data_IF_739671551347
#
_entry.id   IF_739671551347
#
_cell.length_a   1.000
_cell.length_b   1.000
_cell.length_c   1.000
_cell.angle_alpha   90.00
_cell.angle_beta   90.00
_cell.angle_gamma   90.00
#
_symmetry.space_group_name_H-M   'P 1'
#
loop_
_entity.id
_entity.type
_entity.pdbx_description
1 polymer ?
#
# COMPACT_ATOMS: atom_id res chain seq x y z
N UNK A 1 50.54 -8.10 -9.14
CA UNK A 1 49.18 -7.97 -9.18
C UNK A 1 48.56 -6.32 -8.56
N UNK A 2 47.42 -6.23 -8.88
CA UNK A 2 46.61 -5.07 -8.57
C UNK A 2 46.00 -5.73 -7.26
N UNK A 3 45.83 -4.73 -6.39
CA UNK A 3 45.04 -5.30 -5.38
C UNK A 3 43.75 -4.07 -4.93
N UNK A 4 42.56 -4.90 -5.05
CA UNK A 4 41.04 -4.24 -5.03
C UNK A 4 40.90 -3.92 -2.88
N UNK A 5 41.25 -2.51 -2.69
CA UNK A 5 41.51 -1.90 -1.29
C UNK A 5 40.53 -1.90 -0.58
N UNK A 6 39.27 -1.13 -1.55
CA UNK A 6 37.78 -1.13 -1.30
C UNK A 6 36.62 -1.28 -2.29
N UNK A 7 35.69 -1.56 -2.12
CA UNK A 7 34.54 -1.03 -2.80
C UNK A 7 33.40 -0.31 -1.91
N UNK A 8 33.47 1.24 -1.82
CA UNK A 8 32.74 1.89 -0.89
C UNK A 8 30.65 1.49 -1.12
N UNK A 9 30.38 1.19 0.23
CA UNK A 9 29.01 0.78 0.09
C UNK A 9 28.63 -0.62 0.21
N UNK A 10 30.07 -1.23 -0.06
CA UNK A 10 30.05 -3.05 -0.24
C UNK A 10 30.93 -3.43 0.64
N UNK A 11 31.83 -3.10 0.88
CA UNK A 11 33.50 -3.69 1.89
C UNK A 11 32.94 -3.19 3.02
N UNK A 12 32.74 -2.04 3.59
CA UNK A 12 32.19 -1.52 4.95
C UNK A 12 30.68 -2.28 5.21
N UNK A 13 29.64 -2.95 4.42
CA UNK A 13 28.77 -3.66 4.72
C UNK A 13 28.94 -4.83 4.77
N UNK A 14 29.94 -5.56 4.91
CA UNK A 14 30.17 -7.01 5.21
C UNK A 14 30.17 -7.85 4.17
N UNK A 15 30.51 -6.89 2.46
CA UNK A 15 30.51 -7.52 1.43
C UNK A 15 28.77 -8.17 0.89
N UNK A 16 28.14 -7.10 1.12
CA UNK A 16 26.99 -7.35 0.83
C UNK A 16 26.45 -5.90 0.10
N UNK A 17 25.91 -5.16 -0.44
CA UNK A 17 25.50 -4.40 -1.03
C UNK A 17 23.61 -4.89 -2.00
N UNK A 18 22.66 -3.81 -1.19
CA UNK A 18 21.27 -4.01 -1.41
C UNK A 18 21.15 -2.48 -2.21
N UNK A 19 19.96 -3.15 -3.21
CA UNK A 19 19.10 -1.85 -3.90
C UNK A 19 18.00 -2.54 -4.45
N UNK A 20 17.52 -1.53 -5.12
CA UNK A 20 16.02 -1.45 -5.16
C UNK A 20 16.36 -1.77 -7.35
N UNK A 21 15.42 -2.58 -7.58
CA UNK A 21 14.52 -3.12 -8.83
C UNK A 21 14.22 -1.49 -9.61
N UNK A 22 14.88 -1.11 -10.40
CA UNK A 22 14.87 0.54 -11.02
C UNK A 22 15.72 1.40 -10.78
N UNK A 23 16.27 1.21 -9.84
CA UNK A 23 17.86 1.75 -9.22
C UNK A 23 18.80 1.81 -9.56
N UNK A 24 19.11 3.43 -10.24
CA UNK A 24 20.84 3.35 -10.75
C UNK A 24 21.54 3.30 -9.90
N UNK A 25 22.63 2.28 -9.99
CA UNK A 25 23.41 2.21 -9.04
C UNK A 25 25.03 2.88 -9.80
N UNK A 26 25.95 3.20 -8.65
CA UNK A 26 27.56 3.66 -9.34
C UNK A 26 28.58 2.61 -8.01
N UNK A 27 29.26 2.10 -8.19
CA UNK A 27 30.05 1.37 -7.55
C UNK A 27 32.06 1.85 -7.94
N UNK A 28 32.56 2.21 -6.78
CA UNK A 28 33.71 3.21 -7.62
C UNK A 28 34.43 2.20 -6.59
N UNK A 29 35.47 1.38 -7.54
CA UNK A 29 36.78 0.51 -6.58
C UNK A 29 37.47 1.49 -6.21
N UNK A 30 38.32 0.99 -5.30
CA UNK A 30 39.84 1.48 -4.65
C UNK A 30 40.43 0.81 -5.17
N UNK A 31 41.49 0.60 -6.21
CA UNK A 31 42.36 -0.17 -6.63
C UNK A 31 43.89 0.48 -6.57
N UNK A 32 44.56 -0.33 -6.16
CA UNK A 32 45.81 -0.20 -6.24
C UNK A 32 46.67 -1.17 -7.01
N UNK A 33 47.30 -0.22 -8.32
CA UNK A 33 48.11 -0.54 -8.99
C UNK A 33 49.99 -1.26 -8.66
N UNK A 34 49.95 -2.02 -9.85
CA UNK A 34 51.73 -2.08 -9.12
C UNK A 34 52.18 -1.25 -10.03
N UNK A 35 53.49 -0.84 -9.06
CA UNK A 35 54.19 0.21 -9.30
C UNK A 35 54.83 0.21 -10.77
N UNK A 36 54.44 1.28 -11.53
CA UNK A 36 54.98 1.92 -13.00
C UNK A 36 53.54 1.18 -13.80
N UNK A 37 52.61 0.97 -13.34
CA UNK A 37 51.66 0.35 -14.05
C UNK A 37 50.64 1.53 -13.79
N UNK A 38 49.75 1.84 -14.73
CA UNK A 38 48.29 2.24 -14.38
C UNK A 38 47.29 1.67 -14.79
N UNK A 39 45.66 2.18 -14.56
CA UNK A 39 44.84 1.67 -15.19
C UNK A 39 45.12 1.34 -16.65
N UNK A 40 44.96 1.90 -17.16
CA UNK A 40 45.24 1.79 -18.56
C UNK A 40 45.72 0.01 -19.11
N UNK A 41 46.46 -0.29 -17.90
CA UNK A 41 47.57 -1.45 -18.06
C UNK A 41 46.80 -2.92 -17.31
N UNK A 42 45.13 -2.39 -17.31
CA UNK A 42 44.64 -3.69 -17.06
C UNK A 42 43.40 -3.56 -17.59
N UNK A 43 42.62 -4.47 -17.44
CA UNK A 43 40.93 -5.06 -17.83
C UNK A 43 40.21 -5.08 -16.79
N UNK A 44 38.78 -5.01 -16.76
CA UNK A 44 38.03 -4.99 -15.73
C UNK A 44 36.83 -5.07 -16.19
N UNK A 45 36.02 -6.42 -15.22
CA UNK A 45 35.15 -6.62 -15.42
C UNK A 45 34.31 -7.02 -14.44
N UNK A 46 33.15 -6.34 -14.39
CA UNK A 46 31.64 -6.72 -13.53
C UNK A 46 30.85 -7.88 -14.21
N UNK A 47 30.49 -8.83 -13.58
CA UNK A 47 29.96 -9.46 -13.93
C UNK A 47 28.63 -9.58 -12.62
N UNK A 48 27.77 -10.40 -12.88
CA UNK A 48 26.65 -11.13 -11.44
C UNK A 48 26.25 -12.51 -12.45
N UNK A 49 25.75 -13.57 -11.06
CA UNK A 49 25.07 -14.43 -11.37
C UNK A 49 23.94 -14.69 -10.24
N UNK A 50 22.94 -14.90 -10.81
CA UNK A 50 21.99 -15.53 -9.54
C UNK A 50 22.53 -16.45 -8.53
N UNK A 51 22.11 -16.04 -7.11
CA UNK A 51 22.44 -16.77 -6.08
C UNK A 51 21.01 -18.17 -5.97
N UNK A 52 21.95 -19.63 -6.24
CA UNK A 52 21.34 -20.73 -5.60
C UNK A 52 20.61 -20.68 -4.32
N UNK A 53 19.13 -20.65 -4.19
CA UNK A 53 18.79 -20.62 -2.75
C UNK A 53 19.10 -21.54 -1.72
N UNK A 54 19.71 -22.98 -2.16
CA UNK A 54 20.47 -23.76 -1.27
C UNK A 54 22.09 -23.32 -0.72
N UNK A 55 22.18 -22.60 -1.58
CA UNK A 55 23.92 -21.71 -1.55
C UNK A 55 25.19 -22.50 -1.67
N UNK A 56 24.37 -23.60 -2.57
CA UNK A 56 25.74 -24.58 -3.08
C UNK A 56 25.98 -24.57 -4.30
N UNK A 57 25.57 -23.96 -5.84
CA UNK A 57 25.95 -24.26 -6.49
C UNK A 57 26.36 -23.02 -7.40
N UNK A 58 27.52 -22.55 -8.03
CA UNK A 58 27.19 -20.88 -9.10
C UNK A 58 27.26 -21.37 -9.97
N UNK A 59 26.35 -20.84 -10.64
CA UNK A 59 25.88 -20.91 -12.04
C UNK A 59 26.17 -20.20 -12.83
N UNK A 60 27.55 -20.16 -12.92
CA UNK A 60 28.48 -19.21 -14.09
C UNK A 60 28.07 -19.13 -15.52
N UNK A 61 27.26 -20.45 -15.83
CA UNK A 61 26.57 -20.43 -17.18
C UNK A 61 25.36 -19.17 -17.51
N UNK A 62 25.27 -18.59 -16.09
CA UNK A 62 23.96 -17.55 -16.40
C UNK A 62 24.49 -16.31 -16.23
N UNK A 63 26.04 -16.10 -16.23
CA UNK A 63 26.47 -14.85 -15.75
C UNK A 63 26.67 -13.88 -16.82
N UNK A 64 25.78 -12.76 -16.29
CA UNK A 64 25.77 -11.30 -17.10
C UNK A 64 27.15 -10.21 -16.84
N UNK A 65 27.45 -10.41 -18.17
CA UNK A 65 28.83 -8.98 -18.09
C UNK A 65 27.94 -7.53 -17.83
N UNK A 66 28.08 -6.53 -16.45
CA UNK A 66 27.23 -5.53 -16.13
C UNK A 66 28.27 -4.75 -16.90
N UNK A 67 29.49 -4.48 -16.78
CA UNK A 67 30.17 -3.42 -17.32
C UNK A 67 31.82 -4.03 -17.44
N UNK A 68 32.66 -3.61 -18.34
CA UNK A 68 34.05 -3.89 -18.75
C UNK A 68 34.89 -2.28 -18.08
N UNK A 69 34.38 -1.97 -17.36
CA UNK A 69 35.04 -0.56 -16.90
C UNK A 69 35.61 -0.40 -15.53
N UNK A 70 36.43 -0.03 -15.12
CA UNK A 70 36.92 0.33 -13.65
C UNK A 70 35.53 0.46 -12.67
N UNK A 71 34.96 1.35 -12.95
CA UNK A 71 33.40 1.68 -12.08
C UNK A 71 32.39 1.01 -12.92
N UNK A 72 31.16 1.11 -11.73
CA UNK A 72 30.12 0.36 -11.99
C UNK A 72 29.07 1.51 -12.08
N UNK A 73 28.95 1.66 -13.33
CA UNK A 73 27.35 2.49 -13.47
C UNK A 73 26.42 1.84 -14.58
N UNK A 74 25.29 0.75 -12.77
CA UNK A 74 24.45 0.13 -13.82
C UNK A 74 22.71 1.00 -13.48
N UNK A 75 22.06 0.67 -14.70
CA UNK A 75 20.64 0.84 -14.31
C UNK A 75 19.89 -0.65 -13.80
N UNK A 76 19.66 -0.95 -12.76
CA UNK A 76 19.01 -2.61 -12.49
C UNK A 76 17.74 -2.86 -12.96
N UNK A 77 18.47 -3.77 -14.29
CA UNK A 77 17.19 -4.32 -15.18
C UNK A 77 16.49 -5.39 -14.54
N UNK A 78 17.35 -5.97 -13.16
CA UNK A 78 16.75 -7.36 -12.80
C UNK A 78 16.00 -7.59 -12.29
N UNK A 79 15.30 -9.18 -12.16
CA UNK A 79 14.07 -9.20 -10.98
C UNK A 79 14.88 -9.05 -9.94
N UNK A 80 13.93 -8.87 -8.88
CA UNK A 80 14.37 -8.69 -7.29
C UNK A 80 14.50 -10.78 -7.19
N UNK A 81 15.81 -10.42 -6.01
CA UNK A 81 16.38 -11.89 -5.97
C UNK A 81 17.99 -11.87 -5.51
N UNK A 82 18.44 -12.84 -4.94
CA UNK A 82 19.78 -12.73 -4.51
C UNK A 82 20.65 -13.34 -5.62
N UNK A 83 21.51 -12.31 -6.34
CA UNK A 83 22.78 -12.62 -6.82
C UNK A 83 24.22 -12.69 -6.23
N UNK A 84 24.74 -13.00 -7.18
CA UNK A 84 25.95 -12.87 -6.92
C UNK A 84 26.68 -11.97 -7.86
N UNK A 85 27.75 -10.73 -7.20
CA UNK A 85 28.32 -9.30 -8.45
C UNK A 85 29.91 -9.45 -8.04
N UNK A 86 30.70 -10.40 -8.94
CA UNK A 86 32.13 -10.32 -9.07
C UNK A 86 32.72 -9.27 -9.76
N UNK A 87 33.52 -8.07 -9.32
CA UNK A 87 34.62 -7.42 -9.90
C UNK A 87 36.10 -8.18 -10.21
N UNK A 88 36.31 -8.16 -11.53
CA UNK A 88 37.72 -8.58 -11.83
C UNK A 88 38.66 -7.46 -12.49
N UNK A 89 40.07 -7.74 -11.88
CA UNK A 89 40.57 -6.76 -12.29
C UNK A 89 42.12 -7.28 -12.76
N UNK A 90 42.15 -7.30 -14.13
CA UNK A 90 43.45 -8.18 -14.76
C UNK A 90 44.67 -7.63 -15.32
N UNK A 91 45.53 -8.16 -15.04
CA UNK A 91 46.88 -7.29 -15.82
C UNK A 91 47.13 -7.38 -17.43
N UNK A 92 46.88 -6.89 -18.71
CA UNK A 92 47.17 -7.23 -19.73
C UNK A 92 48.20 -8.21 -19.71
N UNK A 93 49.34 -7.20 -19.56
CA UNK A 93 50.96 -8.19 -20.02
C UNK A 93 50.78 -9.07 -19.26
N UNK A 94 50.47 -9.57 -18.04
CA UNK A 94 50.87 -10.57 -16.96
C UNK A 94 50.47 -11.78 -16.96
N UNK A 95 48.68 -11.23 -17.24
CA UNK A 95 47.76 -12.04 -17.27
C UNK A 95 47.12 -12.49 -15.56
N UNK A 96 47.79 -12.04 -14.56
CA UNK A 96 47.32 -11.84 -13.39
C UNK A 96 46.24 -10.99 -13.06
N UNK A 97 45.65 -11.70 -12.21
CA UNK A 97 43.61 -11.42 -12.01
C UNK A 97 44.01 -11.35 -10.32
N UNK A 98 43.20 -10.32 -10.04
CA UNK A 98 42.42 -10.27 -8.74
C UNK A 98 41.07 -10.16 -8.95
N UNK A 99 40.22 -10.74 -7.71
CA UNK A 99 39.40 -10.63 -7.58
C UNK A 99 38.41 -10.48 -6.40
N UNK A 100 37.11 -9.67 -6.33
CA UNK A 100 36.64 -9.52 -5.11
C UNK A 100 34.81 -10.13 -5.49
N UNK A 101 34.27 -10.87 -4.59
CA UNK A 101 32.77 -11.35 -4.65
C UNK A 101 32.12 -10.73 -3.54
N UNK A 102 31.15 -10.25 -4.15
CA UNK A 102 29.84 -9.97 -2.95
C UNK A 102 28.37 -10.14 -3.15
N UNK A 103 28.09 -9.94 -1.68
CA UNK A 103 26.44 -10.63 -2.08
C UNK A 103 25.80 -9.36 -2.73
N UNK A 104 25.31 -9.52 -3.86
CA UNK A 104 24.40 -8.13 -4.69
C UNK A 104 22.64 -8.76 -4.86
N UNK A 105 21.62 -8.16 -3.92
CA UNK A 105 20.76 -8.36 -3.32
C UNK A 105 19.90 -7.32 -3.74
N UNK A 106 18.89 -7.72 -5.10
CA UNK A 106 18.15 -6.71 -5.58
C UNK A 106 16.63 -7.09 -5.27
N UNK A 107 16.18 -5.91 -4.55
CA UNK A 107 15.24 -5.87 -3.78
C UNK A 107 13.86 -5.71 -4.29
N UNK A 108 12.42 -6.00 -4.58
CA UNK A 108 11.53 -5.33 -5.09
C UNK A 108 11.28 -3.58 -4.25
N UNK A 109 10.32 -3.15 -4.89
CA UNK A 109 10.00 -1.72 -4.23
C UNK A 109 8.73 -2.07 -3.58
N UNK A 110 8.84 -2.41 -2.48
CA UNK A 110 7.86 -2.62 -1.24
C UNK A 110 7.81 -1.45 -0.49
N UNK A 111 6.38 -1.38 0.16
CA UNK A 111 6.76 -0.51 1.42
C UNK A 111 5.83 0.53 1.42
N UNK A 112 5.01 1.38 2.35
CA UNK A 112 4.07 2.44 2.35
C UNK A 112 4.13 3.73 0.98
N UNK A 113 3.68 3.18 0.15
CA UNK A 113 3.54 4.50 -0.99
C UNK A 113 2.48 6.03 -0.10
N UNK A 114 2.76 6.69 -0.65
CA UNK A 114 2.16 7.80 -0.43
C UNK A 114 1.65 8.57 -2.02
N UNK A 115 0.71 9.15 -2.26
CA UNK A 115 0.29 9.63 -3.44
C UNK A 115 0.04 10.90 -2.91
N UNK A 116 0.99 11.78 -3.62
CA UNK A 116 0.91 13.31 -3.65
C UNK A 116 0.73 13.78 -4.85
N UNK A 117 -0.12 15.63 -4.65
CA UNK A 117 0.49 16.13 -5.88
C UNK A 117 0.91 17.60 -5.67
N UNK A 118 2.00 18.65 -6.50
CA UNK A 118 2.28 19.46 -6.29
C UNK A 118 1.33 20.56 -6.50
N UNK A 119 1.71 21.97 -6.30
CA UNK A 119 1.28 23.01 -6.65
C UNK A 119 0.12 23.14 -7.76
N UNK A 120 0.69 22.75 -8.46
CA UNK A 120 -0.13 23.09 -10.09
C UNK A 120 -0.60 21.27 -10.31
N UNK A 121 -1.04 20.38 -9.37
CA UNK A 121 -2.17 19.32 -9.72
C UNK A 121 -1.23 18.16 -10.12
N UNK A 122 0.20 18.37 -10.33
CA UNK A 122 0.99 17.21 -10.96
C UNK A 122 1.29 16.02 -10.03
N UNK A 123 0.59 14.85 -9.93
CA UNK A 123 0.62 14.02 -9.20
C UNK A 123 2.08 12.99 -9.24
N UNK A 124 2.34 12.19 -8.58
CA UNK A 124 3.64 11.61 -8.08
C UNK A 124 3.60 10.32 -6.95
N UNK A 125 4.39 9.24 -6.95
CA UNK A 125 4.17 8.42 -5.71
C UNK A 125 5.38 8.31 -4.95
N UNK A 126 5.39 8.18 -3.78
CA UNK A 126 6.50 8.25 -3.01
C UNK A 126 6.64 6.93 -2.88
N UNK A 127 7.71 5.91 -2.10
CA UNK A 127 7.33 5.14 -1.11
C UNK A 127 8.68 5.07 0.22
N UNK A 128 7.85 5.00 1.19
CA UNK A 128 8.54 5.00 2.15
C UNK A 128 8.75 3.71 2.20
N UNK A 129 10.40 2.92 2.62
CA UNK A 129 10.72 1.98 2.74
C UNK A 129 11.14 2.13 4.37
N UNK A 130 9.95 2.20 5.63
CA UNK A 130 10.31 2.06 6.94
C UNK A 130 11.02 0.61 7.35
N UNK A 131 12.03 0.50 8.36
CA UNK A 131 12.86 -0.84 8.31
C UNK A 131 12.05 -1.46 9.45
N UNK A 132 11.23 -1.07 9.42
CA UNK A 132 10.20 -2.22 10.83
C UNK A 132 8.86 -2.80 10.32
N UNK A 133 8.47 -2.33 9.24
CA UNK A 133 7.42 -2.97 8.30
C UNK A 133 7.74 -3.56 7.13
N UNK A 134 9.15 -3.16 5.99
CA UNK A 134 9.22 -3.50 5.01
C UNK A 134 10.31 -4.13 5.29
N UNK A 135 10.37 -5.72 4.63
CA UNK A 135 11.53 -6.52 4.73
C UNK A 135 12.79 -5.95 3.90
N UNK A 136 14.10 -5.99 4.39
CA UNK A 136 15.12 -4.56 3.79
C UNK A 136 14.59 -3.55 3.69
N UNK A 137 14.08 -2.98 4.63
CA UNK A 137 13.70 -1.49 4.40
C UNK A 137 15.00 -0.80 5.30
N UNK A 138 14.96 0.30 5.31
CA UNK A 138 16.60 1.31 5.35
C UNK A 138 15.81 2.65 5.87
N UNK A 139 14.62 2.81 5.73
CA UNK A 139 14.05 4.06 6.50
C UNK A 139 13.73 5.42 5.79
N UNK A 140 14.71 5.20 4.37
CA UNK A 140 14.60 6.31 3.50
C UNK A 140 12.91 6.06 2.62
N UNK A 141 13.07 7.38 1.66
CA UNK A 141 11.67 7.72 0.98
C UNK A 141 12.40 7.56 -0.34
N UNK A 142 12.03 6.70 -1.49
CA UNK A 142 12.16 6.56 -2.66
C UNK A 142 10.83 7.45 -3.16
N UNK A 143 11.63 8.07 -3.62
CA UNK A 143 10.67 9.68 -4.43
C UNK A 143 10.61 9.55 -5.65
N UNK A 144 9.59 10.45 -6.02
CA UNK A 144 8.98 10.82 -7.58
C UNK A 144 8.82 9.15 -8.60
N UNK A 145 8.67 8.18 -7.67
CA UNK A 145 8.84 6.77 -8.53
C UNK A 145 7.71 6.12 -9.15
N UNK A 146 6.74 7.36 -9.47
CA UNK A 146 6.10 7.10 -11.44
C UNK A 146 6.85 7.73 -12.23
N UNK A 147 6.88 9.19 -11.81
CA UNK A 147 7.53 9.90 -13.01
C UNK A 147 9.05 9.52 -13.55
N UNK A 148 9.56 9.00 -12.57
CA UNK A 148 11.10 8.10 -12.60
C UNK A 148 11.09 6.99 -13.93
N UNK A 149 9.88 6.56 -13.38
CA UNK A 149 9.79 5.06 -14.19
C UNK A 149 8.92 5.33 -15.76
N UNK A 150 8.82 6.95 -16.05
CA UNK A 150 7.65 6.75 -16.83
C UNK A 150 8.07 7.76 -17.70
N UNK A 151 8.96 8.47 -17.76
CA UNK A 151 10.33 9.12 -18.67
C UNK A 151 9.81 10.95 -17.76
N UNK A 152 9.34 10.92 -16.62
CA UNK A 152 9.16 12.63 -16.54
C UNK A 152 7.61 13.01 -16.13
N UNK A 153 6.54 12.03 -16.81
CA UNK A 153 5.32 11.63 -17.27
C UNK A 153 5.13 12.33 -16.02
N UNK A 154 3.55 13.06 -15.55
CA UNK A 154 3.23 13.25 -13.99
C UNK A 154 1.67 12.58 -14.26
N UNK A 155 1.22 12.02 -12.78
CA UNK A 155 -0.46 11.99 -12.68
C UNK A 155 -1.19 13.62 -12.70
N UNK A 156 -2.68 13.10 -12.57
CA UNK A 156 -3.75 14.42 -12.75
C UNK A 156 -4.68 13.98 -11.94
N UNK A 157 -5.37 15.08 -11.35
CA UNK A 157 -6.70 14.34 -10.64
C UNK A 157 -6.48 13.47 -9.44
N UNK A 158 -5.51 13.49 -9.16
CA UNK A 158 -5.15 11.57 -8.51
C UNK A 158 -6.00 11.92 -7.04
N UNK A 159 -6.60 10.32 -6.92
CA UNK A 159 -7.81 10.66 -5.81
C UNK A 159 -7.17 9.41 -4.50
N UNK A 160 -7.23 8.30 -5.13
CA UNK A 160 -7.19 7.24 -4.07
C UNK A 160 -5.99 6.09 -5.06
N UNK A 161 -5.43 4.77 -4.21
CA UNK A 161 -4.71 3.85 -4.41
C UNK A 161 -5.42 2.27 -4.48
N UNK A 162 -5.21 1.97 -5.47
CA UNK A 162 -5.71 0.41 -5.69
C UNK A 162 -4.72 -0.63 -6.31
N UNK A 163 -4.43 -1.86 -5.33
CA UNK A 163 -3.68 -2.79 -5.90
C UNK A 163 -4.34 -4.39 -6.10
N UNK A 164 -4.47 -4.95 -7.63
CA UNK A 164 -4.68 -5.82 -7.71
C UNK A 164 -3.11 -7.10 -8.05
N UNK A 165 -3.08 -7.51 -7.22
CA UNK A 165 -1.62 -8.72 -7.60
C UNK A 165 -2.39 -9.93 -8.54
N UNK A 166 -3.34 -10.12 -8.57
CA UNK A 166 -3.79 -11.06 -9.48
C UNK A 166 -3.64 -10.92 -11.48
N UNK A 167 -3.73 -9.54 -11.02
CA UNK A 167 -3.23 -8.85 -12.39
C UNK A 167 -1.58 -8.32 -12.71
N UNK A 168 -0.62 -8.22 -11.24
CA UNK A 168 -0.30 -7.50 -11.09
C UNK A 168 0.04 -6.03 -11.51
N UNK A 169 -1.28 -5.42 -11.64
CA UNK A 169 -1.53 -4.05 -11.39
C UNK A 169 -1.40 -3.02 -10.12
N UNK A 170 -1.05 -1.75 -10.11
CA UNK A 170 -1.42 -0.84 -9.51
C UNK A 170 -1.91 0.20 -10.12
N UNK A 171 -2.86 0.60 -9.77
CA UNK A 171 -3.58 1.65 -9.73
C UNK A 171 -4.17 3.14 -8.83
N UNK A 172 -3.58 4.16 -10.05
CA UNK A 172 -4.05 5.03 -9.36
C UNK A 172 -5.33 5.86 -9.79
N UNK A 173 -5.97 5.81 -9.01
CA UNK A 173 -7.95 6.22 -9.23
C UNK A 173 -7.61 7.98 -9.92
N UNK A 174 -8.37 8.62 -10.61
CA UNK A 174 -8.47 9.92 -11.02
C UNK A 174 -9.72 10.53 -11.70
N UNK A 175 -10.09 11.16 -11.33
CA UNK A 175 -11.57 11.54 -11.42
C UNK A 175 -12.06 11.45 -13.22
N UNK A 176 -10.98 11.33 -13.56
CA UNK A 176 -10.94 11.00 -15.08
C UNK A 176 -10.55 9.39 -15.56
N UNK A 177 -10.75 8.34 -14.61
CA UNK A 177 -10.41 6.77 -14.67
C UNK A 177 -9.69 6.54 -13.86
N UNK A 178 -8.48 5.91 -14.22
CA UNK A 178 -7.10 5.45 -13.42
C UNK A 178 -5.72 5.54 -14.44
N UNK A 179 -4.93 5.68 -13.87
CA UNK A 179 -2.99 5.22 -14.34
C UNK A 179 -3.26 4.08 -13.97
N UNK A 180 -2.76 2.83 -14.94
CA UNK A 180 -2.45 1.28 -14.73
C UNK A 180 -1.35 1.37 -14.75
N UNK A 181 -0.33 0.73 -14.08
CA UNK A 181 0.67 0.84 -13.82
C UNK A 181 0.78 -1.07 -13.51
N UNK A 182 2.08 -1.51 -14.13
CA UNK A 182 2.71 -2.71 -13.56
C UNK A 182 3.00 -2.50 -12.19
N UNK A 183 2.53 -3.38 -10.90
CA UNK A 183 2.62 -3.02 -9.60
C UNK A 183 4.35 -3.62 -8.92
N UNK A 184 5.00 -4.00 -9.89
CA UNK A 184 6.29 -4.38 -9.73
C UNK A 184 7.03 -2.85 -10.28
N UNK A 185 7.21 -2.32 -11.36
CA UNK A 185 7.92 -1.66 -12.15
C UNK A 185 7.58 0.00 -11.95
N UNK A 186 6.15 -0.45 -11.31
CA UNK A 186 5.34 1.41 -11.62
C UNK A 186 5.30 2.12 -12.83
N UNK A 187 6.13 1.08 -14.31
CA UNK A 187 5.49 1.59 -15.38
C UNK A 187 4.07 1.36 -16.08
N UNK A 188 4.21 2.43 -16.39
CA UNK A 188 2.04 2.44 -17.08
C UNK A 188 2.32 1.60 -18.00
N UNK A 189 1.26 0.56 -18.11
CA UNK A 189 0.74 0.25 -18.74
C UNK A 189 -0.14 0.90 -20.23
N UNK A 190 0.66 1.77 -21.27
CA UNK A 190 -0.07 2.63 -22.37
C UNK A 190 -0.80 1.80 -23.43
N UNK A 191 -1.09 0.81 -23.19
CA UNK A 191 -2.15 0.05 -24.09
C UNK A 191 -3.63 -0.08 -23.25
N UNK A 192 -3.81 -0.06 -22.06
CA UNK A 192 -4.67 0.07 -21.31
C UNK A 192 -5.59 1.16 -20.67
N UNK A 193 -6.71 1.30 -21.11
CA UNK A 193 -7.72 2.73 -20.49
C UNK A 193 -8.34 1.94 -19.44
N UNK A 194 -8.94 2.88 -18.57
CA UNK A 194 -10.13 3.14 -17.58
C UNK A 194 -11.24 1.88 -17.84
N UNK A 195 -11.35 1.99 -19.11
CA UNK A 195 -12.91 1.44 -19.64
C UNK A 195 -12.39 0.04 -19.85
N UNK A 196 -10.98 -0.03 -20.24
CA UNK A 196 -10.77 -1.56 -20.73
C UNK A 196 -11.14 -2.44 -19.20
N UNK A 197 -10.73 -1.98 -18.42
CA UNK A 197 -11.15 -2.46 -17.08
C UNK A 197 -12.25 -3.09 -16.86
N UNK A 198 -13.96 -2.97 -17.51
CA UNK A 198 -14.84 -3.51 -17.82
C UNK A 198 -15.16 -4.29 -18.94
N UNK A 199 -16.01 -5.14 -19.06
CA UNK A 199 -16.65 -5.95 -19.83
C UNK A 199 -17.85 -5.27 -20.80
N UNK A 200 -18.29 -3.94 -19.72
CA UNK A 200 -19.62 -2.93 -20.18
C UNK A 200 -19.20 -1.80 -20.58
N UNK A 201 -19.83 -0.94 -20.94
CA UNK A 201 -19.79 0.87 -21.63
C UNK A 201 -20.37 1.30 -20.32
N UNK A 202 -18.84 2.06 -19.32
CA UNK A 202 -19.65 3.23 -18.57
C UNK A 202 -20.10 3.99 -19.00
N UNK A 203 -21.25 4.34 -18.70
CA UNK A 203 -21.49 5.88 -18.88
C UNK A 203 -21.51 7.22 -17.79
N UNK A 204 -20.42 6.56 -16.72
CA UNK A 204 -20.28 7.93 -16.03
C UNK A 204 -18.84 7.20 -15.60
N UNK A 205 -17.72 7.68 -15.81
CA UNK A 205 -16.35 7.67 -15.11
C UNK A 205 -16.52 8.20 -13.50
N UNK A 206 -16.35 7.94 -12.42
CA UNK A 206 -16.37 8.16 -11.34
C UNK A 206 -15.94 7.22 -10.05
N UNK A 207 -14.81 6.82 -10.26
CA UNK A 207 -14.15 6.02 -9.71
C UNK A 207 -13.88 6.53 -7.70
N UNK A 208 -14.98 5.68 -7.21
CA UNK A 208 -14.90 6.06 -5.56
C UNK A 208 -14.09 5.19 -4.32
N UNK A 209 -14.06 3.85 -4.53
CA UNK A 209 -13.75 2.81 -3.72
C UNK A 209 -12.99 1.66 -5.01
N UNK A 210 -12.02 1.09 -4.23
CA UNK A 210 -11.53 -0.40 -5.03
C UNK A 210 -10.51 -1.18 -3.54
N UNK A 211 -10.91 -2.37 -3.81
CA UNK A 211 -10.45 -3.21 -3.10
C UNK A 211 -10.43 -4.98 -3.67
N UNK A 212 -9.19 -5.14 -3.34
CA UNK A 212 -9.28 -6.45 -3.79
C UNK A 212 -8.82 -7.49 -2.70
N UNK A 213 -9.70 -8.43 -2.88
CA UNK A 213 -9.98 -9.19 -1.48
C UNK A 213 -8.89 -10.95 -2.01
N UNK A 214 -7.91 -11.07 -1.51
CA UNK A 214 -6.65 -12.08 -2.10
C UNK A 214 -7.55 -13.70 -0.93
N UNK A 215 -8.96 -14.08 -0.93
CA UNK A 215 -9.53 -15.00 -0.10
C UNK A 215 -10.51 -15.84 -1.23
N UNK A 216 -10.67 -16.85 -0.96
CA UNK A 216 -11.28 -17.82 -1.28
C UNK A 216 -11.40 -17.97 -3.33
N UNK A 217 -12.02 -17.86 -3.83
CA UNK A 217 -11.82 -17.28 -5.46
C UNK A 217 -11.04 -16.09 -5.94
N UNK A 218 -10.66 -15.49 -4.60
CA UNK A 218 -9.88 -14.12 -4.96
C UNK A 218 -10.84 -13.13 -6.00
N UNK A 219 -11.53 -11.86 -5.05
CA UNK A 219 -12.36 -10.92 -5.52
C UNK A 219 -12.09 -9.59 -6.04
N UNK A 220 -11.75 -9.29 -6.82
CA UNK A 220 -11.23 -7.60 -6.74
C UNK A 220 -13.04 -7.17 -6.75
N UNK A 221 -13.58 -5.61 -6.21
CA UNK A 221 -14.81 -5.05 -6.06
C UNK A 221 -14.02 -3.83 -6.62
N UNK A 222 -14.81 -2.87 -7.03
CA UNK A 222 -15.00 -1.42 -7.56
C UNK A 222 -16.32 -0.69 -7.27
N UNK A 223 -16.70 0.73 -6.39
CA UNK A 223 -17.42 0.90 -6.77
C UNK A 223 -17.05 2.28 -8.33
N UNK A 224 -18.03 2.89 -8.91
CA UNK A 224 -17.83 3.64 -9.77
C UNK A 224 -19.25 4.14 -9.81
N UNK A 225 -19.20 5.98 -9.65
CA UNK A 225 -20.54 6.15 -9.97
C UNK A 225 -21.58 5.84 -9.28
N UNK A 226 -21.78 5.21 -7.47
CA UNK A 226 -22.27 4.38 -6.90
C UNK A 226 -22.79 3.17 -7.36
N UNK A 227 -22.40 2.44 -8.59
CA UNK A 227 -22.35 1.34 -8.90
C UNK A 227 -21.19 0.55 -8.84
N UNK A 228 -21.67 -1.08 -8.24
CA UNK A 228 -20.76 -1.93 -7.94
C UNK A 228 -20.61 -2.74 -9.09
N UNK A 229 -19.09 -3.04 -9.42
CA UNK A 229 -18.52 -3.69 -10.44
C UNK A 229 -18.06 -4.81 -9.62
N UNK A 230 -17.96 -6.22 -9.77
CA UNK A 230 -16.70 -7.14 -9.44
C UNK A 230 -15.99 -7.87 -10.34
N UNK A 231 -15.11 -8.88 -10.39
CA UNK A 231 -14.27 -9.71 -10.77
C UNK A 231 -13.93 -10.74 -9.93
N UNK A 232 -14.49 -12.02 -10.37
CA UNK A 232 -14.48 -13.41 -9.86
C UNK A 232 -13.27 -14.01 -10.21
N UNK A 233 -12.03 -13.86 -9.84
CA UNK A 233 -11.39 -14.48 -10.76
C UNK A 233 -11.08 -15.77 -10.51
N UNK A 234 -11.14 -16.42 -9.97
CA UNK A 234 -10.81 -18.32 -9.77
C UNK A 234 -12.22 -19.17 -10.31
N UNK A 235 -13.33 -18.20 -9.68
CA UNK A 235 -14.90 -18.83 -9.80
C UNK A 235 -15.50 -18.61 -11.28
N UNK A 236 -14.75 -18.00 -12.50
CA UNK A 236 -15.35 -17.31 -13.43
C UNK A 236 -14.76 -17.15 -14.98
N UNK A 237 -12.74 -17.06 -14.07
CA UNK A 237 -12.12 -16.62 -15.14
C UNK A 237 -11.83 -15.60 -16.04
N UNK A 238 -13.08 -14.56 -14.92
CA UNK A 238 -12.95 -13.19 -15.54
C UNK A 238 -11.55 -12.21 -15.02
N UNK A 239 -11.57 -11.28 -16.23
CA UNK A 239 -10.43 -10.45 -16.19
C UNK A 239 -10.95 -9.05 -16.49
N UNK A 240 -11.90 -8.74 -16.38
CA UNK A 240 -12.52 -7.06 -16.71
C UNK A 240 -14.01 -7.31 -15.70
N UNK A 241 -14.05 -6.38 -15.27
CA UNK A 241 -15.50 -5.97 -14.51
C UNK A 241 -16.54 -6.13 -14.84
N UNK A 242 -17.53 -6.65 -13.83
CA UNK A 242 -18.72 -7.48 -14.48
C UNK A 242 -20.02 -6.25 -13.55
N UNK A 243 -20.53 -5.81 -14.17
CA UNK A 243 -21.43 -4.91 -13.25
C UNK A 243 -22.44 -6.07 -12.33
N UNK A 244 -22.09 -6.25 -11.15
CA UNK A 244 -23.34 -7.11 -10.39
C UNK A 244 -24.32 -6.97 -10.11
N UNK A 245 -25.02 -5.43 -10.16
CA UNK A 245 -26.54 -4.73 -9.68
C UNK A 245 -27.32 -5.95 -10.15
N UNK A 246 -27.61 -6.88 -10.90
CA UNK A 246 -28.74 -7.15 -11.41
C UNK A 246 -29.87 -6.36 -11.54
N UNK A 247 -30.89 -7.06 -10.77
CA UNK A 247 -32.25 -6.45 -10.19
C UNK A 247 -32.71 -5.54 -8.80
N UNK A 248 -31.17 -5.57 -8.16
CA UNK A 248 -31.09 -4.50 -7.64
C UNK A 248 -31.17 -2.84 -7.51
N UNK A 249 -31.82 -2.33 -7.18
CA UNK A 249 -31.69 -0.73 -6.81
C UNK A 249 -31.14 -0.62 -5.44
N UNK A 250 -29.98 0.38 -6.09
CA UNK A 250 -29.24 0.53 -4.73
C UNK A 250 -28.24 1.94 -5.03
N UNK A 251 -27.69 2.65 -4.23
CA UNK A 251 -26.74 3.72 -4.23
C UNK A 251 -25.40 3.59 -3.62
N UNK A 252 -24.35 2.58 -3.83
CA UNK A 252 -23.63 2.54 -3.38
C UNK A 252 -22.55 3.50 -2.36
N UNK A 253 -22.42 3.48 -0.85
CA UNK A 253 -21.11 4.31 -0.63
C UNK A 253 -19.97 4.22 -0.90
N UNK A 254 -18.70 5.32 -1.28
CA UNK A 254 -17.96 5.25 -1.57
C UNK A 254 -17.06 4.17 -0.73
N UNK A 255 -16.99 3.27 -0.15
CA UNK A 255 -16.49 2.23 0.85
C UNK A 255 -16.52 1.00 0.59
N UNK A 256 -15.21 0.02 0.47
CA UNK A 256 -15.59 -1.65 0.70
C UNK A 256 -15.10 -2.08 1.83
N UNK A 257 -15.25 -2.50 2.62
CA UNK A 257 -14.37 -3.18 3.62
C UNK A 257 -14.89 -4.79 3.29
N UNK A 258 -13.13 -5.18 3.14
CA UNK A 258 -12.63 -6.65 2.80
C UNK A 258 -13.05 -7.54 4.15
N UNK A 259 -13.24 -8.51 3.93
CA UNK A 259 -13.82 -9.59 4.74
C UNK A 259 -12.49 -10.59 4.98
N UNK A 260 -11.95 -10.96 5.89
CA UNK A 260 -10.30 -11.38 6.04
C UNK A 260 -10.36 -12.49 6.62
N UNK A 261 -11.86 -13.25 7.42
CA UNK A 261 -11.54 -13.77 7.88
C UNK A 261 -12.95 -15.10 7.07
N UNK A 262 -12.74 -16.79 7.58
CA UNK A 262 -13.02 -17.29 6.66
C UNK A 262 -14.93 -17.22 6.88
N UNK A 263 -15.31 -17.48 5.37
CA UNK A 263 -16.62 -17.30 5.22
C UNK A 263 -17.61 -17.29 3.50
N UNK A 264 -18.60 -17.08 3.90
CA UNK A 264 -19.32 -17.03 2.38
C UNK A 264 -18.76 -15.86 1.65
N UNK A 265 -18.85 -14.45 2.22
CA UNK A 265 -18.77 -13.54 1.72
C UNK A 265 -17.76 -12.92 1.59
N UNK A 266 -16.93 -11.77 0.50
CA UNK A 266 -15.49 -11.31 0.19
C UNK A 266 -15.40 -10.28 0.96
N UNK A 267 -16.98 -9.48 0.45
CA UNK A 267 -16.80 -7.84 0.88
C UNK A 267 -18.22 -7.36 1.49
N UNK A 268 -18.00 -6.12 1.96
CA UNK A 268 -19.09 -5.45 2.35
C UNK A 268 -19.13 -3.97 1.87
N UNK A 269 -20.50 -3.57 1.29
CA UNK A 269 -20.86 -2.28 1.05
C UNK A 269 -21.66 -2.05 1.46
N UNK A 270 -22.30 -0.61 2.03
CA UNK A 270 -23.15 0.33 2.18
C UNK A 270 -24.04 0.75 0.85
N UNK A 271 -25.68 0.38 0.89
CA UNK A 271 -26.66 1.32 0.11
C UNK A 271 -26.97 2.23 1.15
N UNK A 272 -27.11 3.81 0.49
CA UNK A 272 -26.74 4.71 1.36
C UNK A 272 -28.77 5.35 0.44
N UNK A 273 -29.36 4.87 -0.47
CA UNK A 273 -30.43 4.70 -0.93
C UNK A 273 -31.92 3.87 0.23
N UNK A 274 -31.38 2.89 0.78
CA UNK A 274 -31.86 2.59 0.98
C UNK A 274 -32.01 2.18 2.30
N UNK A 275 -30.73 2.55 2.98
CA UNK A 275 -29.98 2.27 4.28
C UNK A 275 -29.72 1.00 4.93
N UNK A 276 -29.01 0.01 4.47
CA UNK A 276 -28.94 -1.21 4.38
C UNK A 276 -27.64 -1.52 3.87
N UNK A 277 -27.17 -2.71 4.37
CA UNK A 277 -26.12 -3.65 4.15
C UNK A 277 -25.63 -4.10 2.62
N UNK A 278 -24.83 -4.27 2.29
CA UNK A 278 -24.62 -4.97 0.56
C UNK A 278 -23.38 -6.14 1.22
N UNK A 279 -23.17 -7.68 0.57
CA UNK A 279 -22.46 -8.41 0.25
C UNK A 279 -21.90 -8.93 -0.87
N UNK A 280 -20.28 -8.68 -1.60
CA UNK A 280 -20.40 -9.63 -2.40
C UNK A 280 -19.51 -10.86 -1.96
N UNK A 281 -20.28 -11.64 -2.49
CA UNK A 281 -20.05 -13.10 -2.12
C UNK A 281 -18.52 -13.46 -2.34
N UNK A 282 -18.20 -14.84 -2.21
CA UNK A 282 -16.32 -15.26 -2.90
C UNK A 282 -16.94 -15.32 -4.37
N UNK A 283 -17.82 -15.75 -4.53
CA UNK A 283 -18.14 -15.91 -6.18
C UNK A 283 -18.31 -14.79 -7.19
N UNK A 284 -18.40 -13.32 -6.38
CA UNK A 284 -18.67 -12.03 -6.88
C UNK A 284 -19.68 -11.56 -7.38
N UNK A 285 -20.79 -12.09 -6.68
CA UNK A 285 -22.10 -12.01 -6.94
C UNK A 285 -22.78 -10.91 -5.62
N UNK A 286 -23.70 -9.95 -6.08
CA UNK A 286 -24.28 -9.35 -5.06
C UNK A 286 -25.57 -9.26 -4.24
N UNK A 287 -25.64 -9.39 -2.62
CA UNK A 287 -26.83 -9.60 -2.48
C UNK A 287 -26.92 -8.67 -1.25
N UNK A 288 -27.93 -8.29 -0.88
CA UNK A 288 -29.03 -7.50 0.50
C UNK A 288 -29.64 -8.34 1.46
N UNK A 289 -28.35 -8.74 2.28
CA UNK A 289 -28.50 -9.47 3.73
C UNK A 289 -29.94 -8.92 4.23
N UNK A 290 -30.29 -9.92 4.94
CA UNK A 290 -31.67 -9.40 6.04
C UNK A 290 -31.06 -9.98 7.60
N UNK A 291 -31.38 -9.30 8.37
CA UNK A 291 -31.22 -10.43 10.26
C UNK A 291 -32.19 -9.84 11.22
N UNK A 292 -32.27 -10.46 12.16
CA UNK A 292 -32.99 -9.87 13.36
C UNK A 292 -32.18 -9.78 14.54
N UNK A 293 -32.38 -9.19 15.49
CA UNK A 293 -31.96 -8.87 16.75
C UNK A 293 -31.36 -7.29 16.93
N UNK A 294 -30.54 -6.94 17.32
CA UNK A 294 -30.06 -5.59 17.57
C UNK A 294 -31.01 -4.54 17.20
N UNK A 295 -30.50 -5.04 15.61
CA UNK A 295 -30.73 -4.08 14.39
C UNK A 295 -30.99 -4.96 13.14
N UNK A 296 -32.06 -4.61 12.18
CA UNK A 296 -32.05 -4.94 10.90
C UNK A 296 -30.62 -4.82 10.05
N UNK A 297 -29.75 -5.62 9.73
CA UNK A 297 -28.39 -4.94 8.55
C UNK A 297 -29.65 -4.93 6.98
N UNK A 298 -30.40 -5.27 6.86
CA UNK A 298 -31.54 -5.14 5.65
C UNK A 298 -32.17 -3.28 5.94
N UNK A 299 -32.69 -2.92 6.81
CA UNK A 299 -33.52 -1.74 7.12
C UNK A 299 -32.87 -0.66 8.37
N UNK A 300 -32.19 -0.06 8.16
CA UNK A 300 -31.23 0.78 9.04
C UNK A 300 -32.27 2.05 8.91
N UNK A 301 -32.63 2.82 9.51
CA UNK A 301 -33.57 3.79 10.23
C UNK A 301 -33.26 4.87 9.25
N UNK A 302 -33.97 5.10 7.80
CA UNK A 302 -34.00 6.15 6.96
C UNK A 302 -33.90 7.72 6.97
N UNK A 303 -33.74 7.94 8.48
CA UNK A 303 -33.62 9.13 9.07
C UNK A 303 -31.79 9.00 9.13
N UNK A 304 -31.04 8.44 9.09
CA UNK A 304 -29.56 8.35 9.31
C UNK A 304 -29.13 8.72 8.39
N UNK A 305 -27.94 9.58 8.04
CA UNK A 305 -26.87 9.27 6.88
C UNK A 305 -25.85 8.61 7.37
N UNK A 306 -24.91 7.83 5.88
CA UNK A 306 -24.00 7.60 5.88
C UNK A 306 -22.76 8.46 6.28
N UNK A 307 -22.09 8.19 6.96
CA UNK A 307 -20.82 8.84 7.69
C UNK A 307 -19.52 8.25 7.02
N UNK A 308 -18.94 6.87 7.80
CA UNK A 308 -18.19 5.78 7.41
C UNK A 308 -18.23 4.84 7.41
N UNK A 309 -17.50 3.86 6.86
CA UNK A 309 -17.63 2.32 7.09
C UNK A 309 -16.04 2.12 6.78
N UNK A 310 -15.76 1.11 7.71
CA UNK A 310 -14.73 0.17 7.40
C UNK A 310 -14.33 -0.79 8.72
N UNK A 311 -13.22 -1.83 8.23
CA UNK A 311 -13.16 -3.09 8.76
C UNK A 311 -12.71 -2.91 10.18
N UNK A 312 -13.26 -3.59 11.16
CA UNK A 312 -13.40 -3.64 12.65
C UNK A 312 -12.21 -5.42 12.91
N UNK A 313 -12.68 -5.13 14.46
CA UNK A 313 -11.61 -6.55 14.53
C UNK A 313 -12.58 -8.25 14.01
N UNK A 314 -11.67 -8.90 13.90
CA UNK A 314 -12.11 -10.93 13.77
C UNK A 314 -13.13 -10.39 12.36
N UNK A 315 -13.03 -9.61 11.37
CA UNK A 315 -13.60 -9.34 10.05
C UNK A 315 -14.80 -8.95 10.16
N UNK A 316 -15.58 -7.87 11.54
CA UNK A 316 -16.79 -7.04 11.69
C UNK A 316 -16.41 -6.31 11.08
N UNK A 317 -17.33 -5.41 10.59
CA UNK A 317 -17.80 -4.14 9.86
C UNK A 317 -18.21 -3.28 10.92
N UNK A 318 -17.88 -1.94 10.51
CA UNK A 318 -18.05 -0.57 11.83
C UNK A 318 -18.80 0.25 10.53
N UNK A 319 -20.04 0.78 11.09
CA UNK A 319 -20.62 1.69 10.10
C UNK A 319 -20.47 2.97 10.97
N UNK A 320 -20.55 4.13 11.07
CA UNK A 320 -20.73 4.92 11.41
C UNK A 320 -21.80 6.13 10.66
N UNK A 321 -22.79 6.21 11.32
CA UNK A 321 -23.89 7.07 10.82
C UNK A 321 -24.32 8.09 11.60
N UNK A 322 -24.89 9.34 11.03
CA UNK A 322 -25.51 10.39 11.36
C UNK A 322 -26.67 10.49 11.47
N UNK A 323 -27.56 10.89 12.78
CA UNK A 323 -29.03 11.74 12.37
C UNK A 323 -29.38 13.22 11.81
N UNK A 324 -30.47 13.61 12.14
CA UNK A 324 -30.74 14.86 11.38
C UNK A 324 -30.30 15.88 12.48
N UNK A 325 -29.91 15.62 14.06
CA UNK A 325 -29.45 16.69 14.93
C UNK A 325 -27.71 16.74 15.20
N UNK A 326 -27.25 15.86 13.94
CA UNK A 326 -25.96 15.51 13.95
C UNK A 326 -25.37 14.22 15.22
N UNK A 327 -26.15 13.69 15.87
CA UNK A 327 -25.70 12.69 16.53
C UNK A 327 -24.81 11.45 16.01
N UNK A 328 -23.74 10.83 16.45
CA UNK A 328 -23.26 9.71 15.58
C UNK A 328 -23.48 8.63 16.60
N UNK A 329 -24.13 7.50 15.83
CA UNK A 329 -24.15 6.34 16.08
C UNK A 329 -23.31 5.38 15.24
N UNK A 330 -22.52 4.44 15.67
CA UNK A 330 -22.01 2.93 15.38
C UNK A 330 -22.70 1.74 15.53
N UNK A 331 -22.63 1.11 14.24
CA UNK A 331 -23.18 0.34 13.87
C UNK A 331 -22.66 -0.88 14.06
N UNK A 332 -22.30 -2.18 14.71
CA UNK A 332 -21.19 -3.30 14.12
C UNK A 332 -21.42 -4.31 13.75
N UNK A 333 -20.96 -5.18 13.19
CA UNK A 333 -21.83 -6.19 12.21
C UNK A 333 -21.21 -7.18 11.35
N UNK A 334 -20.96 -8.69 11.96
CA UNK A 334 -20.20 -9.60 11.44
C UNK A 334 -21.59 -10.29 10.07
N UNK A 335 -20.17 -10.14 9.08
CA UNK A 335 -21.14 -9.99 7.49
C UNK A 335 -20.67 -10.91 7.04
N UNK A 336 -19.30 -11.86 7.65
CA UNK A 336 -18.48 -12.79 6.77
C UNK A 336 -19.50 -14.05 6.01
N UNK A 337 -20.50 -14.75 7.15
CA UNK A 337 -21.46 -15.56 6.80
C UNK A 337 -22.34 -15.06 5.83
N UNK A 338 -23.38 -15.74 5.34
CA UNK A 338 -24.30 -15.63 4.56
C UNK A 338 -25.73 -15.14 5.91
N UNK A 339 -25.73 -15.73 6.58
CA UNK A 339 -26.50 -15.64 7.98
C UNK A 339 -25.45 -13.94 9.00
N UNK A 340 -26.11 -12.92 9.04
CA UNK A 340 -25.58 -11.64 9.54
C UNK A 340 -25.79 -12.02 11.19
N UNK A 341 -24.85 -11.61 11.53
CA UNK A 341 -24.87 -11.55 12.98
C UNK A 341 -24.32 -9.48 13.55
N UNK A 342 -25.94 -8.91 13.60
CA UNK A 342 -25.76 -7.76 14.57
C UNK A 342 -24.82 -8.05 15.86
N UNK A 343 -23.90 -7.01 16.31
CA UNK A 343 -22.71 -7.48 17.61
C UNK A 343 -22.98 -5.89 18.36
N UNK A 344 -23.26 -4.67 17.79
CA UNK A 344 -23.84 -3.50 19.02
C UNK A 344 -24.34 -2.36 18.10
N UNK A 345 -25.02 -1.90 18.67
CA UNK A 345 -25.62 -0.28 18.27
C UNK A 345 -24.70 0.45 19.56
N UNK A 346 -23.82 1.31 19.18
CA UNK A 346 -23.37 2.32 20.22
C UNK A 346 -23.51 3.90 20.04
N UNK A 347 -23.58 4.34 20.86
CA UNK A 347 -23.82 5.71 20.71
C UNK A 347 -22.29 6.10 20.76
N UNK A 348 -21.79 7.60 19.95
CA UNK A 348 -21.04 8.12 19.77
C UNK A 348 -20.74 9.47 20.63
N UNK A 349 -22.60 10.23 20.84
CA UNK A 349 -22.20 11.46 21.28
C UNK A 349 -21.85 12.05 22.20
N UNK A 350 -20.91 11.23 23.17
CA UNK A 350 -20.47 11.50 24.59
C UNK A 350 -18.88 11.42 24.56
N UNK A 351 -18.26 10.81 23.04
CA UNK A 351 -17.00 11.28 23.15
C UNK A 351 -16.27 12.64 22.72
N UNK A 352 -15.48 13.08 23.05
CA UNK A 352 -14.91 14.30 22.69
C UNK A 352 -14.79 14.80 21.60
N UNK A 353 -14.73 15.96 20.73
CA UNK A 353 -14.43 16.54 19.48
C UNK A 353 -15.19 15.44 18.92
N UNK A 354 -15.70 14.32 18.90
CA UNK A 354 -16.52 13.64 18.18
C UNK A 354 -17.74 14.03 16.90
N UNK A 355 -18.29 15.32 17.11
CA UNK A 355 -18.92 16.05 16.29
C UNK A 355 -18.18 16.86 15.52
N UNK A 356 -16.55 17.18 15.56
CA UNK A 356 -15.86 17.59 14.79
C UNK A 356 -14.59 16.13 13.66
N UNK A 357 -15.55 15.42 14.11
CA UNK A 357 -14.37 14.38 13.60
C UNK A 357 -14.00 14.17 11.57
N UNK A 358 -13.61 13.64 11.13
CA UNK A 358 -13.53 14.07 9.94
C UNK A 358 -12.88 12.58 9.35
N UNK A 359 -11.89 12.00 9.64
CA UNK A 359 -11.26 10.67 9.33
C UNK A 359 -11.81 9.59 10.84
N UNK A 360 -11.35 8.23 10.39
CA UNK A 360 -12.04 7.21 11.47
C UNK A 360 -11.26 5.96 10.71
N UNK A 361 -11.35 5.39 11.58
CA UNK A 361 -10.16 3.62 11.58
C UNK A 361 -10.46 3.24 12.58
N UNK A 362 -10.46 1.48 12.26
CA UNK A 362 -10.70 0.82 13.66
C UNK A 362 -10.04 0.12 13.80
N UNK A 363 -9.95 -0.50 15.74
CA UNK A 363 -8.86 -1.77 15.33
C UNK A 363 -9.27 -3.43 14.80
N UNK A 364 -8.46 -3.61 13.91
CA UNK A 364 -8.64 -5.46 13.29
C UNK A 364 -8.28 -5.91 14.32
N UNK A 365 -7.52 -5.82 15.58
CA UNK A 365 -7.10 -6.98 16.81
C UNK A 365 -7.44 -6.36 17.80
N UNK A 366 -8.20 -5.49 18.35
CA UNK A 366 -8.73 -4.78 19.50
C UNK A 366 -10.09 -3.91 19.03
N UNK A 367 -11.02 -3.74 19.76
CA UNK A 367 -12.60 -3.46 20.06
C UNK A 367 -11.82 -1.93 20.54
N UNK A 368 -11.59 -0.91 19.33
CA UNK A 368 -11.31 0.68 19.35
C UNK A 368 -11.54 0.75 17.87
N UNK A 369 -11.91 2.12 18.28
CA UNK A 369 -12.13 3.45 17.48
C UNK A 369 -10.50 4.41 17.32
N UNK A 370 -10.32 4.90 16.24
CA UNK A 370 -9.29 5.79 16.45
C UNK A 370 -10.47 7.15 15.33
N UNK A 371 -10.41 7.91 15.68
CA UNK A 371 -11.16 9.08 15.26
C UNK A 371 -10.55 10.50 15.02
N UNK A 372 -9.86 11.33 14.09
CA UNK A 372 -9.39 12.26 13.98
C UNK A 372 -10.06 13.73 13.48
N UNK A 373 -9.97 14.44 14.28
CA UNK A 373 -10.28 16.32 13.97
C UNK A 373 -9.28 16.42 12.92
N UNK A 374 -9.22 18.48 12.71
CA UNK A 374 -8.06 18.34 11.56
C UNK A 374 -6.98 18.67 11.94
N UNK A 375 -6.84 18.36 13.90
CA UNK A 375 -5.55 19.10 14.45
C UNK A 375 -5.28 17.78 15.39
N UNK A 376 -6.40 16.58 15.98
CA UNK A 376 -5.97 16.16 16.94
C UNK A 376 -6.53 14.16 16.31
N UNK A 377 -6.09 13.61 17.05
CA UNK A 377 -6.71 11.77 16.86
C UNK A 377 -6.93 11.62 18.39
N UNK A 378 -7.89 11.03 18.46
CA UNK A 378 -8.55 10.14 20.06
C UNK A 378 -8.53 8.86 19.57
N UNK A 379 -8.37 8.19 20.75
CA UNK A 379 -8.62 6.55 20.79
C UNK A 379 -9.83 6.18 21.69
N UNK A 380 -10.51 5.78 21.37
CA UNK A 380 -11.77 4.94 22.34
C UNK A 380 -12.12 3.35 21.67
N UNK A 381 -11.81 2.85 23.37
CA UNK A 381 -12.50 1.46 23.50
C UNK A 381 -14.02 1.47 23.05
N UNK A 382 -14.47 0.39 22.50
CA UNK A 382 -16.04 -0.08 22.49
C UNK A 382 -16.33 -0.16 23.77
N UNK A 383 -17.49 0.64 24.06
CA UNK A 383 -18.09 0.85 25.12
C UNK A 383 -17.68 1.50 26.80
N UNK A 384 -16.66 2.22 26.14
CA UNK A 384 -15.95 3.19 27.17
C UNK A 384 -16.27 4.29 27.15
N UNK A 385 -16.59 4.75 28.88
CA UNK A 385 -16.84 6.07 28.82
C UNK A 385 -16.22 7.25 28.30
N UNK A 386 -15.01 7.38 28.01
CA UNK A 386 -14.86 8.63 27.19
C UNK A 386 -13.11 8.10 26.12
N UNK A 387 -12.81 9.25 25.44
CA UNK A 387 -11.68 8.82 24.05
C UNK A 387 -10.59 9.17 24.91
N UNK A 388 -9.03 9.16 24.81
CA UNK A 388 -8.23 9.53 25.09
C UNK A 388 -7.56 10.16 23.88
N UNK A 389 -7.08 11.20 23.89
CA UNK A 389 -5.85 11.59 23.44
C UNK A 389 -4.86 10.98 22.88
N UNK A 390 -4.77 10.93 21.77
CA UNK A 390 -3.72 9.26 21.20
C UNK A 390 -2.62 10.46 20.31
N UNK A 391 -2.36 11.33 19.54
CA UNK A 391 -1.87 12.07 18.74
C UNK A 391 -2.54 13.27 18.22
N UNK A 392 -1.64 14.49 18.42
CA UNK A 392 -1.84 15.98 18.03
C UNK A 392 -0.89 16.04 17.14
N UNK A 393 -1.01 17.30 16.36
CA UNK A 393 -0.45 18.10 15.27
C UNK A 393 -0.23 19.98 15.67
N UNK A 394 1.20 19.86 14.77
CA UNK A 394 1.63 21.17 15.29
C UNK A 394 0.78 22.36 15.01
N UNK A 395 0.82 23.46 15.07
CA UNK A 395 0.05 25.00 15.14
C UNK A 395 -0.14 24.94 13.68
N UNK A 396 -1.00 25.34 12.74
CA UNK A 396 -1.49 25.39 11.39
C UNK A 396 -1.01 23.59 10.02
N UNK A 397 -0.87 22.55 11.05
CA UNK A 397 -0.95 21.80 10.27
C UNK A 397 -2.22 21.26 10.47
N UNK A 398 -2.89 20.63 9.61
CA UNK A 398 -3.83 19.22 9.41
C UNK A 398 -3.87 17.97 9.25
N UNK A 399 -4.43 16.94 10.17
CA UNK A 399 -4.43 15.72 9.84
C UNK A 399 -5.50 15.29 8.25
N UNK A 400 -4.94 15.12 7.29
CA UNK A 400 -5.85 14.72 6.27
C UNK A 400 -6.11 13.40 5.95
N UNK A 401 -5.51 12.19 6.72
CA UNK A 401 -5.68 10.80 6.26
C UNK A 401 -4.86 10.18 7.36
N UNK A 402 -5.95 9.00 7.69
CA UNK A 402 -5.28 7.52 8.58
C UNK A 402 -5.56 6.48 7.94
N UNK A 403 -4.59 5.72 7.95
CA UNK A 403 -4.62 3.93 7.73
C UNK A 403 -3.84 3.19 8.99
N UNK A 404 -4.51 2.24 9.71
CA UNK A 404 -3.73 1.12 10.13
C UNK A 404 -3.14 0.72 9.30
N UNK A 405 -2.04 -0.09 9.55
CA UNK A 405 -1.11 -1.15 9.36
C UNK A 405 -1.72 -2.63 8.94
N UNK A 406 -1.94 -3.04 7.99
CA UNK A 406 -2.54 -4.45 8.18
C UNK A 406 -1.75 -5.44 7.06
N UNK A 407 -1.05 -6.22 7.36
CA UNK A 407 -0.15 -7.24 6.76
C UNK A 407 -0.29 -8.24 7.38
N UNK A 408 -1.05 -9.58 7.20
CA UNK A 408 -1.32 -11.01 7.83
C UNK A 408 -0.03 -11.54 8.18
N UNK A 409 0.88 -11.27 7.37
CA UNK A 409 2.47 -11.98 7.05
C UNK A 409 3.21 -11.50 8.53
N UNK A 410 2.96 -9.73 8.55
CA UNK A 410 3.64 -10.01 10.38
C UNK A 410 2.97 -10.09 11.04
N UNK A 411 3.86 -10.89 11.98
CA UNK A 411 3.60 -11.35 12.92
C UNK A 411 3.37 -10.42 14.41
N UNK A 412 4.40 -9.31 13.83
CA UNK A 412 4.60 -8.12 15.12
C UNK A 412 3.74 -6.81 15.41
N UNK A 413 3.87 -6.05 14.08
CA UNK A 413 3.21 -4.90 13.80
C UNK A 413 1.82 -4.68 13.35
N UNK A 414 1.29 -5.97 12.47
CA UNK A 414 -0.20 -6.15 12.08
C UNK A 414 -0.91 -5.90 12.98
N UNK A 415 -1.56 -4.57 12.66
CA UNK A 415 -2.72 -4.07 13.81
C UNK A 415 -2.21 -3.36 15.05
N UNK A 416 -0.63 -2.72 14.58
CA UNK A 416 -0.30 -2.01 15.65
C UNK A 416 0.62 -0.54 15.56
N UNK A 417 0.77 -0.20 14.03
CA UNK A 417 0.58 1.10 13.68
C UNK A 417 -0.28 1.67 12.82
N UNK A 418 -0.81 2.93 13.28
CA UNK A 418 -1.42 4.03 13.21
C UNK A 418 -0.45 5.02 12.00
N UNK A 419 -0.53 5.06 10.44
CA UNK A 419 0.00 6.00 9.55
C UNK A 419 -1.14 7.38 9.25
N UNK A 420 -0.35 8.59 9.99
CA UNK A 420 -0.76 9.99 9.51
C UNK A 420 -0.18 10.29 8.94
N UNK A 421 -1.26 10.61 7.93
CA UNK A 421 -1.14 11.93 6.69
C UNK A 421 -1.31 13.32 7.07
N UNK A 422 -0.95 14.27 7.20
CA UNK A 422 -0.69 15.55 7.68
C UNK A 422 -0.52 16.58 6.12
N UNK A 423 -1.03 17.95 6.38
CA UNK A 423 -0.76 18.81 5.75
C UNK A 423 -0.90 20.44 6.36
N UNK A 424 0.17 20.77 5.96
CA UNK A 424 1.12 22.20 6.02
C UNK A 424 0.62 23.26 5.31
N UNK A 425 -0.27 24.05 4.55
CA UNK A 425 -0.14 24.79 3.29
C UNK A 425 -0.13 23.02 2.11
N UNK A 426 1.53 23.50 1.08
CA UNK A 426 1.49 22.23 0.00
C UNK A 426 2.80 21.40 0.55
N UNK A 427 2.78 21.25 2.10
CA UNK A 427 3.63 20.82 2.78
C UNK A 427 2.64 19.42 2.85
N UNK A 428 3.04 18.39 2.79
CA UNK A 428 2.79 17.41 3.13
C UNK A 428 4.05 16.63 4.27
N UNK A 429 3.51 15.36 5.32
CA UNK A 429 4.07 14.77 5.96
C UNK A 429 3.21 13.32 6.47
N UNK A 430 4.14 12.23 6.79
CA UNK A 430 4.12 11.16 7.19
C UNK A 430 4.20 10.47 8.48
N UNK A 431 3.47 10.61 9.63
CA UNK A 431 3.84 9.36 10.57
C UNK A 431 3.17 8.46 11.22
N UNK A 432 4.65 7.43 11.40
CA UNK A 432 4.03 6.46 11.80
C UNK A 432 4.07 6.66 13.57
N UNK A 433 2.86 6.00 14.11
CA UNK A 433 2.44 5.81 14.91
C UNK A 433 2.21 4.48 15.89
N UNK A 434 3.03 3.90 16.52
CA UNK A 434 3.04 2.17 17.37
C UNK A 434 2.38 2.73 18.79
N UNK A 435 1.36 1.53 18.57
CA UNK A 435 0.19 1.50 19.80
C UNK A 435 0.29 0.20 20.04
N UNK A 436 -0.42 -0.20 20.91
CA UNK A 436 -1.03 -1.60 21.86
C UNK A 436 -2.13 -2.02 21.56
N UNK A 437 -1.88 -2.94 20.21
CA UNK A 437 -2.94 -3.26 20.01
C UNK A 437 -4.51 -3.97 20.82
N UNK A 438 -4.47 -3.84 21.65
CA UNK A 438 -5.46 -3.99 22.31
C UNK A 438 -6.20 -3.13 23.19
N UNK A 439 -5.38 -2.13 23.68
CA UNK A 439 -6.00 -1.02 24.24
C UNK A 439 -5.88 0.29 22.82
N UNK A 440 -5.68 -0.14 22.19
CA UNK A 440 -5.44 1.52 20.93
C UNK A 440 -4.98 2.67 21.45
N UNK A 441 -3.79 2.12 22.83
CA UNK A 441 -3.21 3.63 23.52
C UNK A 441 -1.51 3.43 22.83
N UNK A 442 -1.22 4.99 22.46
CA UNK A 442 -0.10 5.13 22.12
C UNK A 442 1.25 4.58 22.90
N UNK A 443 2.24 4.17 22.24
CA UNK A 443 3.63 3.76 23.28
C UNK A 443 4.05 4.69 23.27
N UNK A 444 4.03 6.08 22.76
CA UNK A 444 4.71 6.92 22.87
C UNK A 444 5.99 6.82 21.79
N UNK A 445 6.09 6.30 20.94
CA UNK A 445 6.73 6.39 19.87
C UNK A 445 6.20 6.71 18.48
N UNK A 446 7.04 7.55 18.10
CA UNK A 446 6.43 7.99 16.39
C UNK A 446 7.85 8.70 15.73
N UNK A 447 7.82 8.24 14.22
CA UNK A 447 8.61 8.33 13.44
C UNK A 447 7.82 9.66 12.59
N UNK A 448 8.69 10.57 12.05
CA UNK A 448 8.16 11.63 10.90
C UNK A 448 9.30 11.50 9.56
N UNK A 449 8.05 11.20 8.16
CA UNK A 449 8.66 11.08 6.96
C UNK A 449 8.22 12.53 6.35
N UNK A 450 8.93 13.07 5.97
CA UNK A 450 8.58 14.46 4.80
C UNK A 450 9.52 14.22 3.50
N UNK A 451 8.79 15.88 2.94
CA UNK A 451 9.28 15.82 1.60
C UNK A 451 8.23 15.36 0.91
N UNK A 452 6.95 15.39 1.29
CA UNK A 452 5.22 14.96 0.56
C UNK A 452 5.02 16.10 -0.08
N UNK A 453 4.06 16.74 -1.05
CA UNK A 453 3.35 17.53 -1.31
C UNK A 453 1.88 17.32 -0.90
N UNK A 454 0.56 18.25 -1.99
CA UNK A 454 0.04 17.76 -1.18
C UNK A 454 -1.03 16.66 -1.10
N UNK A 455 -0.45 15.33 -0.01
CA UNK A 455 -0.92 13.75 -0.14
C UNK A 455 -2.67 13.96 -0.31
N UNK A 456 -2.82 12.74 -1.09
CA UNK A 456 -4.25 12.30 -1.55
C UNK A 456 -4.48 11.28 -1.42
N UNK A 457 -3.74 9.93 -0.79
CA UNK A 457 -3.71 9.07 -0.36
C UNK A 457 -2.59 7.91 -0.22
N UNK A 458 -2.41 7.02 1.10
CA UNK A 458 -1.63 6.63 0.99
C UNK A 458 -2.11 4.86 0.98
N UNK A 459 -1.13 3.99 1.04
CA UNK A 459 -1.11 2.46 0.46
C UNK A 459 -0.36 1.75 0.97
N UNK A 460 -0.30 0.91 1.81
CA UNK A 460 0.69 -0.44 2.19
C UNK A 460 0.96 -1.17 0.90
N UNK A 461 1.84 -1.42 0.06
CA UNK A 461 2.40 -2.73 -0.56
C UNK A 461 3.73 -4.07 -0.15
N UNK A 462 3.38 -4.77 0.09
CA UNK A 462 4.04 -5.74 0.58
C UNK A 462 4.75 -6.58 -0.55
#
# INVERSE_FOLDING_TARGET
EAVIKSIPGVTDHGNKFVCLENEKISLIPEVEFLAGTTAADYEFIWFRFPQDPQGTTYHYEQADTLAMTQNLDYQIVDSPRDYWLIYKVRNKKTGALTEQKFEFIISAVNGWIVLDEDVSGNGDIHIIRDADIVEGGDGRIVANYFSVNNGGKKMRNSRFIGLCPQQPNLYVYSDDGAYIMNASTYMERPKMSYADLFNVTLDVVNPQAANYIPRGYNTEVLVNNHIIYAIGYRAYGWSKFKDISESLKYKAAPAIVPIQIAGDNNAVLFDMENNRFLTVDKWGNLFAPISTGIFDVGAIDPSLKYVYMGEGKDGETCLIMKNETGDLSMFRVNLAMSEPVPVALLDLGHLPEISHAVHYTFGIRGNYMFYATDSKIYSWRFGGETASEFFSVGSGEKIVQMKLYSNSSDKVLNGKVLFVATQKGNEGKVYKVIFNEMSGLSSGKSQEYTGFGIIKDMYYKN
#
